data_IF_381559939170
#
_entry.id   IF_381559939170
#
_cell.length_a   1.000
_cell.length_b   1.000
_cell.length_c   1.000
_cell.angle_alpha   90.00
_cell.angle_beta   90.00
_cell.angle_gamma   90.00
#
_symmetry.space_group_name_H-M   'P 1'
#
loop_
_entity.id
_entity.type
_entity.pdbx_description
1 polymer ?
#
# COMPACT_ATOMS: atom_id res chain seq x y z
N UNK A 1 -22.61 2.91 4.04
CA UNK A 1 -22.28 3.70 2.72
C UNK A 1 -21.56 5.10 2.41
N UNK A 2 -21.69 5.67 3.73
CA UNK A 2 -21.29 7.07 3.50
C UNK A 2 -19.76 7.37 3.43
N UNK A 3 -19.41 6.63 3.75
CA UNK A 3 -17.55 6.04 3.72
C UNK A 3 -17.64 5.49 2.19
N UNK A 4 -17.85 5.49 1.62
CA UNK A 4 -18.14 5.46 -0.36
C UNK A 4 -17.92 6.69 -0.92
N UNK A 5 -18.56 7.79 0.13
CA UNK A 5 -18.31 9.05 -0.49
C UNK A 5 -17.38 10.04 -0.16
N UNK A 6 -16.52 9.61 0.24
CA UNK A 6 -15.14 10.11 1.01
C UNK A 6 -14.22 9.42 0.20
N UNK A 7 -13.66 10.29 -0.56
CA UNK A 7 -12.70 10.09 -1.67
C UNK A 7 -11.23 10.28 -1.18
N UNK A 8 -10.13 9.80 -1.14
CA UNK A 8 -8.74 10.62 -0.94
C UNK A 8 -7.82 10.27 -2.14
N UNK A 9 -7.39 11.19 -2.92
CA UNK A 9 -6.07 11.28 -3.78
C UNK A 9 -5.02 11.76 -3.11
N UNK A 10 -3.79 10.66 -3.11
CA UNK A 10 -2.45 10.40 -2.89
C UNK A 10 -1.24 10.25 -3.65
N UNK A 11 -0.48 11.39 -3.34
CA UNK A 11 0.62 11.10 -4.26
C UNK A 11 1.70 9.62 -3.74
N UNK A 12 2.30 8.95 -4.02
CA UNK A 12 3.12 7.46 -3.41
C UNK A 12 4.28 7.98 -4.17
N UNK A 13 5.57 7.67 -3.69
CA UNK A 13 6.77 8.51 -4.08
C UNK A 13 7.83 6.56 -3.44
N UNK A 14 8.37 6.24 -4.11
CA UNK A 14 9.27 5.15 -3.95
C UNK A 14 8.71 4.17 -3.70
N UNK A 15 7.50 3.72 -4.03
CA UNK A 15 6.98 2.20 -3.77
C UNK A 15 7.11 1.10 -4.92
N UNK A 16 8.07 -0.16 -4.54
CA UNK A 16 8.69 -1.03 -4.80
C UNK A 16 7.23 -1.57 -6.24
N UNK A 17 7.57 -1.87 -7.40
CA UNK A 17 7.17 -2.97 -8.16
C UNK A 17 6.34 -4.11 -7.81
N UNK A 18 6.68 -4.87 -6.78
CA UNK A 18 6.79 -5.90 -5.80
C UNK A 18 4.90 -5.52 -4.91
N UNK A 19 5.40 -4.43 -4.37
CA UNK A 19 4.09 -3.44 -3.81
C UNK A 19 3.31 -3.36 -4.57
N UNK A 20 3.35 -2.88 -5.43
CA UNK A 20 2.83 -2.18 -6.37
C UNK A 20 1.29 -3.21 -7.22
N UNK A 21 2.75 -4.21 -7.51
CA UNK A 21 1.50 -5.34 -8.17
C UNK A 21 0.17 -5.78 -6.76
N UNK A 22 0.85 -5.78 -5.67
CA UNK A 22 -0.50 -6.34 -4.78
C UNK A 22 -1.33 -4.90 -4.26
N UNK A 23 -0.84 -3.90 -4.76
CA UNK A 23 -1.28 -2.91 -4.30
C UNK A 23 -2.95 -2.60 -5.63
N UNK A 24 -2.24 -3.00 -6.84
CA UNK A 24 -3.26 -3.68 -8.16
C UNK A 24 -4.52 -4.24 -8.22
N UNK A 25 -4.11 -5.16 -7.36
CA UNK A 25 -4.82 -6.01 -7.02
C UNK A 25 -6.39 -5.78 -5.98
N UNK A 26 -6.38 -4.58 -5.85
CA UNK A 26 -7.54 -4.25 -4.75
C UNK A 26 -8.08 -3.28 -6.11
N UNK A 27 -9.40 -3.62 -6.52
CA UNK A 27 -10.37 -3.64 -7.31
C UNK A 27 -11.04 -1.88 -7.00
N UNK A 28 -11.35 -1.61 -6.50
CA UNK A 28 -11.73 -0.39 -6.29
C UNK A 28 -10.87 0.88 -6.00
N UNK A 29 -10.06 0.88 -6.25
CA UNK A 29 -8.69 2.22 -6.74
C UNK A 29 -8.46 2.34 -7.84
N UNK A 30 -8.27 3.54 -7.89
CA UNK A 30 -7.56 4.19 -9.65
C UNK A 30 -6.15 4.17 -9.10
N UNK A 31 -5.50 3.88 -10.02
CA UNK A 31 -3.92 4.09 -10.10
C UNK A 31 -3.40 4.97 -11.63
N UNK A 32 -2.78 5.52 -11.11
CA UNK A 32 -2.08 6.57 -12.22
C UNK A 32 -0.39 6.30 -11.94
N UNK A 33 0.27 5.71 -12.54
CA UNK A 33 1.44 4.98 -12.23
C UNK A 33 2.30 5.53 -13.40
N UNK A 34 3.89 5.97 -12.91
CA UNK A 34 5.21 6.56 -13.79
C UNK A 34 5.63 5.14 -14.42
N UNK A 35 5.20 5.50 -15.84
CA UNK A 35 5.88 4.36 -16.67
C UNK A 35 7.43 3.51 -16.49
N UNK A 36 7.49 2.58 -16.68
CA UNK A 36 8.57 2.34 -16.69
C UNK A 36 9.32 2.22 -17.78
N UNK A 37 9.07 3.05 -18.82
CA UNK A 37 9.97 3.41 -20.24
C UNK A 37 10.56 4.57 -19.58
N UNK A 38 9.92 5.48 -18.62
CA UNK A 38 10.47 6.84 -18.35
C UNK A 38 11.29 6.66 -17.05
N UNK A 39 11.13 5.34 -16.02
CA UNK A 39 12.00 5.36 -15.22
C UNK A 39 13.43 4.80 -15.61
N UNK A 40 14.16 3.87 -16.86
CA UNK A 40 15.45 3.65 -17.09
C UNK A 40 15.66 4.86 -17.76
N UNK A 41 15.50 6.18 -18.02
CA UNK A 41 15.92 7.13 -17.89
C UNK A 41 16.93 7.75 -16.81
N UNK A 42 15.77 8.01 -15.72
CA UNK A 42 16.03 8.62 -14.55
C UNK A 42 16.54 7.57 -13.59
N UNK A 43 18.13 7.35 -12.93
CA UNK A 43 18.13 6.44 -12.25
C UNK A 43 17.09 5.88 -10.96
N UNK A 44 17.37 4.43 -11.63
CA UNK A 44 16.95 3.14 -10.71
C UNK A 44 16.77 3.20 -9.60
N UNK A 45 15.71 4.04 -8.68
CA UNK A 45 15.61 3.51 -7.37
C UNK A 45 15.47 2.13 -7.13
N UNK A 46 16.05 1.66 -5.85
CA UNK A 46 15.68 0.58 -5.51
C UNK A 46 15.04 0.26 -4.01
N UNK A 47 14.19 -0.37 -4.15
CA UNK A 47 13.60 -0.29 -2.20
C UNK A 47 14.39 -1.70 -1.68
N UNK A 48 15.41 -1.79 -0.74
CA UNK A 48 15.88 -2.66 0.04
C UNK A 48 14.97 -3.18 0.81
N UNK A 49 14.40 -4.02 1.25
CA UNK A 49 13.84 -5.13 2.13
C UNK A 49 14.18 -4.62 3.39
N UNK A 50 13.49 -4.49 4.67
CA UNK A 50 13.40 -3.83 5.91
C UNK A 50 13.74 -5.07 6.21
N UNK A 51 13.66 -6.31 6.22
CA UNK A 51 13.89 -7.42 6.86
C UNK A 51 15.79 -8.11 6.43
N UNK A 52 16.21 -7.52 5.42
CA UNK A 52 17.65 -7.61 5.75
C UNK A 52 18.76 -6.64 6.59
N UNK A 53 18.86 -7.26 7.61
CA UNK A 53 20.53 -6.73 8.42
C UNK A 53 21.85 -7.01 7.64
N UNK A 54 22.52 -6.30 7.77
CA UNK A 54 23.85 -6.20 7.35
C UNK A 54 24.43 -7.75 8.21
N UNK A 55 25.34 -8.61 7.29
CA UNK A 55 25.92 -8.09 5.92
C UNK A 55 24.90 -8.43 4.78
N UNK A 56 23.42 -9.09 5.33
CA UNK A 56 22.73 -9.58 3.63
C UNK A 56 22.61 -8.42 2.73
N UNK A 57 22.37 -7.20 3.50
CA UNK A 57 21.73 -5.91 2.29
C UNK A 57 22.98 -5.61 1.90
N UNK A 58 24.36 -5.51 1.98
CA UNK A 58 25.08 -5.03 1.29
C UNK A 58 25.21 -6.24 0.33
N UNK A 59 25.21 -7.40 0.44
CA UNK A 59 25.26 -8.81 -0.64
C UNK A 59 24.01 -8.50 -1.28
N UNK A 60 22.73 -7.80 -1.21
CA UNK A 60 21.83 -7.90 -1.66
C UNK A 60 21.88 -6.96 -3.06
N UNK A 61 22.33 -5.67 -1.90
CA UNK A 61 22.69 -4.29 -2.88
C UNK A 61 24.21 -4.75 -4.30
N UNK A 62 25.28 -5.00 -3.70
CA UNK A 62 26.05 -5.88 -5.30
C UNK A 62 25.00 -6.94 -5.88
N UNK A 63 24.91 -7.66 -5.91
CA UNK A 63 23.63 -8.32 -6.51
C UNK A 63 22.92 -7.40 -7.78
N UNK A 64 21.97 -6.64 -6.63
CA UNK A 64 21.32 -6.02 -7.62
C UNK A 64 21.74 -4.76 -9.00
N UNK A 65 22.93 -4.42 -8.48
CA UNK A 65 23.91 -3.39 -8.85
C UNK A 65 24.28 -3.96 -10.11
N UNK A 66 24.93 -5.16 -10.07
CA UNK A 66 25.09 -6.35 -11.43
C UNK A 66 23.66 -5.93 -12.08
N UNK A 67 22.76 -6.66 -11.86
CA UNK A 67 21.33 -6.83 -12.44
C UNK A 67 21.48 -5.49 -13.08
N UNK A 68 21.15 -4.68 -12.77
CA UNK A 68 21.19 -2.79 -12.91
C UNK A 68 22.23 -2.60 -14.46
N UNK A 69 23.32 -2.79 -14.04
CA UNK A 69 24.28 -2.85 -15.15
C UNK A 69 24.08 -3.55 -16.54
N UNK A 70 23.47 -4.55 -16.30
CA UNK A 70 22.75 -5.42 -17.11
C UNK A 70 21.93 -5.10 -17.80
N UNK A 71 20.85 -4.64 -16.97
CA UNK A 71 19.92 -3.68 -17.71
C UNK A 71 19.68 -2.61 -18.23
N UNK A 72 20.97 -1.95 -18.56
CA UNK A 72 21.79 -0.57 -19.00
C UNK A 72 21.95 -1.06 -19.89
N UNK A 73 22.91 -2.46 -20.28
CA UNK A 73 23.65 -3.05 -21.42
C UNK A 73 22.68 -3.34 -22.27
N UNK A 74 21.49 -4.16 -21.65
CA UNK A 74 20.18 -4.45 -23.12
C UNK A 74 19.47 -2.89 -23.42
N UNK A 75 19.41 -1.86 -22.30
CA UNK A 75 18.82 -0.88 -23.11
C UNK A 75 19.37 -0.34 -24.23
N UNK A 76 21.03 -0.18 -24.18
CA UNK A 76 21.79 0.42 -24.84
C UNK A 76 21.81 -0.35 -26.37
N UNK A 77 21.27 -1.41 -26.54
CA UNK A 77 21.47 -2.65 -27.63
C UNK A 77 20.01 -2.76 -28.06
N UNK A 78 18.90 -3.03 -27.14
CA UNK A 78 17.54 -3.14 -27.56
C UNK A 78 16.63 -2.05 -27.62
N UNK A 79 16.80 -1.14 -26.28
CA UNK A 79 15.68 -0.32 -26.23
C UNK A 79 15.05 -0.31 -24.57
N UNK A 80 14.27 0.52 -24.55
CA UNK A 80 13.49 0.42 -22.92
C UNK A 80 12.71 -0.93 -22.96
N UNK A 81 11.94 -1.16 -23.77
CA UNK A 81 10.89 -2.28 -24.21
C UNK A 81 11.57 -3.59 -23.91
N UNK A 82 12.57 -3.83 -24.23
CA UNK A 82 13.44 -5.26 -24.12
C UNK A 82 13.84 -5.21 -22.75
N UNK A 83 14.96 -3.55 -22.29
CA UNK A 83 15.29 -4.11 -21.18
C UNK A 83 14.60 -3.89 -19.75
N UNK A 84 13.33 -3.25 -19.74
CA UNK A 84 12.34 -3.75 -18.68
C UNK A 84 11.75 -4.81 -18.32
N UNK A 85 12.31 -5.92 -19.12
CA UNK A 85 11.98 -7.50 -18.88
C UNK A 85 12.89 -8.05 -18.19
N UNK A 86 13.90 -7.19 -17.91
CA UNK A 86 15.35 -7.68 -16.75
C UNK A 86 15.32 -7.12 -15.60
N UNK A 87 14.50 -5.76 -15.52
CA UNK A 87 14.39 -4.74 -14.53
C UNK A 87 13.73 -5.59 -13.15
N UNK A 88 14.73 -5.56 -11.67
CA UNK A 88 13.63 -6.61 -10.96
C UNK A 88 12.55 -5.54 -10.18
N UNK A 89 11.77 -6.79 -8.94
CA UNK A 89 10.83 -5.93 -8.84
C UNK A 89 10.52 -4.87 -7.02
N UNK A 90 12.02 -4.87 -7.07
CA UNK A 90 12.37 -3.93 -6.55
C UNK A 90 12.72 -2.64 -6.68
N UNK A 91 12.68 -2.57 -7.68
CA UNK A 91 12.82 -1.28 -8.63
C UNK A 91 11.17 0.14 -8.46
N UNK A 92 11.53 0.70 -8.03
CA UNK A 92 10.44 2.10 -7.60
C UNK A 92 9.92 2.49 -8.56
N UNK A 93 8.91 2.87 -7.72
CA UNK A 93 7.72 3.74 -9.00
C UNK A 93 7.19 4.97 -8.09
N UNK A 94 6.46 5.96 -8.75
CA UNK A 94 5.63 7.06 -8.38
C UNK A 94 4.53 6.77 -8.89
N UNK A 95 3.17 6.97 -7.86
CA UNK A 95 1.87 6.89 -8.39
C UNK A 95 1.01 8.12 -7.50
N UNK A 96 -0.59 7.99 -8.83
CA UNK A 96 -1.05 8.64 -7.67
C UNK A 96 -2.12 7.83 -7.32
N UNK A 97 -3.13 7.52 -6.67
CA UNK A 97 -3.42 6.55 -5.98
C UNK A 97 -5.04 7.39 -5.53
N UNK A 98 -5.82 7.02 -5.84
CA UNK A 98 -7.22 7.51 -5.33
C UNK A 98 -7.95 6.27 -5.09
N UNK A 99 -9.00 6.35 -3.99
CA UNK A 99 -9.60 5.49 -3.56
C UNK A 99 -10.74 5.96 -2.67
N UNK A 100 -11.79 5.62 -1.64
CA UNK A 100 -12.47 6.12 -1.50
C UNK A 100 -11.89 5.65 0.63
N UNK A 101 -12.79 5.50 1.38
CA UNK A 101 -12.47 5.48 2.72
C UNK A 101 -13.18 4.18 3.49
N UNK A 102 -14.16 3.79 2.36
CA UNK A 102 -14.52 2.38 2.68
C UNK A 102 -13.24 1.03 2.07
N UNK A 103 -12.90 1.85 0.81
CA UNK A 103 -11.63 0.57 0.45
C UNK A 103 -10.67 1.00 0.96
N UNK A 104 -9.96 2.03 1.55
CA UNK A 104 -8.72 2.23 2.60
C UNK A 104 -9.20 1.53 3.70
N UNK A 105 -9.82 1.25 4.41
CA UNK A 105 -10.45 0.50 5.67
C UNK A 105 -10.26 -0.79 5.24
N UNK A 106 -10.41 -1.12 4.11
CA UNK A 106 -10.61 -2.69 3.23
C UNK A 106 -8.92 -2.77 3.41
N UNK A 107 -8.44 -1.95 2.73
CA UNK A 107 -7.18 -2.36 2.13
C UNK A 107 -6.06 -2.14 3.67
N UNK A 108 -6.56 -1.34 4.43
CA UNK A 108 -5.56 -1.65 6.11
C UNK A 108 -5.90 -2.32 6.80
N UNK A 109 -7.17 -2.95 6.62
CA UNK A 109 -7.74 -4.61 7.56
C UNK A 109 -7.08 -5.12 6.81
N UNK A 110 -6.69 -5.77 5.86
CA UNK A 110 -6.02 -7.03 5.07
C UNK A 110 -4.41 -6.29 5.14
N UNK A 111 -3.92 -5.46 4.63
CA UNK A 111 -2.45 -5.32 4.74
C UNK A 111 -1.49 -4.63 5.81
N UNK A 112 -2.14 -4.66 7.24
CA UNK A 112 -1.41 -4.65 8.72
C UNK A 112 -1.91 -5.71 9.12
N UNK A 113 -1.70 -6.92 8.69
CA UNK A 113 -1.59 -8.23 9.41
C UNK A 113 -0.19 -8.70 9.24
N UNK A 114 -0.01 -9.59 10.32
CA UNK A 114 1.47 -10.09 10.49
C UNK A 114 2.07 -11.24 8.98
N UNK A 115 0.91 -11.62 8.24
CA UNK A 115 1.58 -11.94 6.55
C UNK A 115 1.65 -11.14 5.61
N UNK A 116 1.24 -10.03 5.69
CA UNK A 116 0.85 -9.35 4.97
C UNK A 116 2.34 -8.49 4.48
N UNK A 117 3.14 -8.08 3.20
CA UNK A 117 4.42 -7.74 2.79
C UNK A 117 4.58 -6.42 3.63
N UNK A 118 6.04 -6.31 4.26
CA UNK A 118 6.29 -5.81 5.64
C UNK A 118 6.14 -4.04 4.69
N UNK A 119 6.74 -3.64 3.37
CA UNK A 119 6.78 -2.56 2.64
C UNK A 119 4.94 -2.10 2.69
N UNK A 120 4.19 -2.94 2.55
CA UNK A 120 2.48 -3.11 1.97
C UNK A 120 2.25 -2.64 3.36
N UNK A 121 2.80 -2.78 4.90
CA UNK A 121 1.64 -2.70 5.92
C UNK A 121 2.37 -1.29 6.28
N UNK A 122 3.66 -0.66 5.42
CA UNK A 122 4.08 0.64 6.16
C UNK A 122 3.18 1.19 5.32
N UNK A 123 3.20 0.98 3.88
CA UNK A 123 2.28 1.88 2.51
C UNK A 123 0.70 2.29 3.76
N UNK A 124 0.00 1.02 4.16
CA UNK A 124 -1.22 0.92 4.32
C UNK A 124 -1.20 2.04 5.92
N UNK A 125 -0.05 1.46 6.61
CA UNK A 125 -0.09 3.00 7.60
C UNK A 125 0.00 4.30 7.58
N UNK A 126 1.04 4.78 6.42
CA UNK A 126 1.33 5.78 5.72
C UNK A 126 0.33 6.38 5.03
N UNK A 127 -0.94 5.59 4.15
CA UNK A 127 -1.64 6.43 3.85
C UNK A 127 -2.68 6.80 4.85
N UNK A 128 -3.21 6.03 6.11
CA UNK A 128 -4.25 6.21 7.37
C UNK A 128 -3.48 7.24 8.14
N UNK A 129 -2.05 7.60 8.00
CA UNK A 129 -1.65 8.74 9.04
C UNK A 129 -1.64 10.35 8.31
N UNK A 130 -1.96 10.39 6.79
CA UNK A 130 -2.10 11.25 6.17
C UNK A 130 -3.36 11.36 6.26
N UNK A 131 -4.41 11.22 6.60
CA UNK A 131 -5.89 11.45 6.91
C UNK A 131 -6.23 12.07 8.09
N UNK A 132 -7.01 13.08 8.31
CA UNK A 132 -7.78 13.53 9.60
C UNK A 132 -8.45 12.52 10.58
N UNK A 133 -7.68 12.81 12.21
CA UNK A 133 -7.61 11.86 12.92
C UNK A 133 -8.66 10.80 13.34
N UNK A 134 -10.20 12.00 12.76
CA UNK A 134 -11.39 11.32 12.92
C UNK A 134 -11.51 10.45 12.05
N UNK A 135 -11.31 10.39 10.87
CA UNK A 135 -11.15 9.60 9.82
C UNK A 135 -10.37 8.47 10.31
N UNK A 136 -9.13 8.87 10.24
CA UNK A 136 -8.12 7.61 10.78
C UNK A 136 -8.91 7.06 11.63
N UNK A 137 -9.74 7.03 12.34
CA UNK A 137 -10.00 6.55 13.66
C UNK A 137 -10.78 5.55 12.86
N UNK A 138 -11.77 5.94 12.20
CA UNK A 138 -12.44 4.95 11.34
C UNK A 138 -12.19 4.02 10.72
N UNK A 139 -10.80 4.16 9.33
CA UNK A 139 -9.81 3.43 9.06
C UNK A 139 -8.81 2.20 10.15
N UNK A 140 -8.46 2.56 11.23
CA UNK A 140 -8.16 1.75 11.89
C UNK A 140 -9.33 0.86 12.65
N UNK A 141 -10.35 1.15 12.97
CA UNK A 141 -11.11 0.42 13.39
C UNK A 141 -11.37 -0.82 12.95
N UNK A 142 -10.80 -2.12 14.11
CA UNK A 142 -10.81 -3.23 13.33
C UNK A 142 -11.97 -4.10 13.49
N UNK A 143 -13.06 -4.01 14.46
CA UNK A 143 -14.10 -4.46 14.53
C UNK A 143 -15.16 -4.27 13.90
N UNK A 144 -15.66 -5.63 12.87
CA UNK A 144 -16.62 -6.05 12.35
C UNK A 144 -17.98 -6.22 14.04
N UNK A 145 -17.10 -6.30 15.16
CA UNK A 145 -17.90 -6.13 16.32
C UNK A 145 -18.80 -4.82 16.87
N UNK A 146 -18.05 -3.59 15.92
CA UNK A 146 -18.73 -2.49 16.40
C UNK A 146 -19.93 -2.28 15.49
N UNK A 147 -19.45 -2.82 14.21
CA UNK A 147 -20.58 -2.86 13.13
C UNK A 147 -22.00 -3.39 13.48
N UNK A 148 -21.05 -4.58 14.13
CA UNK A 148 -22.50 -5.41 14.78
C UNK A 148 -23.06 -5.00 15.78
N UNK A 149 -22.20 -4.34 16.62
CA UNK A 149 -23.38 -3.83 17.88
C UNK A 149 -23.78 -2.63 17.80
N UNK A 150 -23.59 -1.65 16.61
CA UNK A 150 -24.39 -0.46 16.06
C UNK A 150 -25.36 -1.11 15.21
N UNK A 151 -25.49 -1.96 14.56
CA UNK A 151 -26.29 -3.07 14.08
C UNK A 151 -27.57 -3.76 15.26
N UNK A 152 -26.64 -4.14 16.18
CA UNK A 152 -27.54 -5.02 17.22
C UNK A 152 -28.56 -3.64 17.63
N UNK A 153 -27.75 -2.66 18.11
CA UNK A 153 -28.27 -1.17 18.63
C UNK A 153 -29.64 -0.73 18.02
N UNK A 154 -29.35 -0.35 16.48
CA UNK A 154 -30.44 0.10 15.31
C UNK A 154 -31.38 -0.99 15.16
N UNK A 155 -31.32 -2.02 15.54
CA UNK A 155 -32.26 -3.25 15.16
C UNK A 155 -32.95 -3.15 16.57
N UNK A 156 -32.75 -3.46 17.55
CA UNK A 156 -33.29 -3.90 19.21
C UNK A 156 -33.54 -2.68 19.87
N UNK A 157 -32.42 -1.27 19.71
CA UNK A 157 -32.61 -0.34 20.70
C UNK A 157 -32.42 -0.49 22.29
N UNK A 158 -31.76 -1.81 22.47
CA UNK A 158 -31.97 -2.32 24.06
C UNK A 158 -30.86 -1.39 24.77
N UNK A 159 -31.15 -0.91 26.04
CA UNK A 159 -30.04 -0.54 26.87
C UNK A 159 -28.71 -1.28 26.77
N UNK A 160 -28.68 -2.65 26.72
CA UNK A 160 -27.59 -3.53 26.82
C UNK A 160 -26.83 -3.29 25.85
N UNK A 161 -27.74 -3.00 24.21
CA UNK A 161 -26.49 -3.23 23.19
C UNK A 161 -26.48 -1.64 23.40
N UNK A 162 -26.60 -0.62 23.95
CA UNK A 162 -25.96 0.50 24.18
C UNK A 162 -25.26 0.62 25.10
N UNK A 163 -24.87 0.14 26.09
CA UNK A 163 -23.58 0.32 26.82
C UNK A 163 -22.45 -0.85 26.25
N UNK A 164 -23.01 -1.59 25.60
CA UNK A 164 -21.97 -2.52 25.12
C UNK A 164 -21.49 -1.75 23.66
N UNK A 165 -21.89 -0.77 22.99
CA UNK A 165 -21.50 0.22 22.40
C UNK A 165 -20.52 0.99 22.80
N UNK A 166 -21.20 1.84 23.45
CA UNK A 166 -20.48 2.69 24.54
C UNK A 166 -19.13 2.23 25.03
N UNK A 167 -18.96 0.83 26.03
CA UNK A 167 -17.87 0.34 26.12
C UNK A 167 -16.84 0.51 24.78
N UNK A 168 -17.34 0.03 24.23
CA UNK A 168 -16.40 -0.35 22.71
C UNK A 168 -16.17 1.06 21.80
N UNK A 169 -16.36 2.13 22.46
CA UNK A 169 -15.54 3.51 21.89
C UNK A 169 -14.74 4.11 22.60
N UNK A 170 -15.10 3.83 23.94
CA UNK A 170 -13.60 4.35 24.70
C UNK A 170 -12.53 3.05 24.63
#
# INVERSE_FOLDING_TARGET
>A
SVLEHVVYVFEVQGLSRACLQQLARHRHISLSVKSTRWALEKHSEYYTPLELEEPDAEDWKYALDGVLADTKTLKAAYGNDVAKYLLPECVTTDLILTLNLRELRHVYKLRTGKTAMLEFQHLAKALVACLPEDEAALVRYKSDALERAVREYLETGTDEARERLERMVE
#
